data_IF_401102828094
#
_entry.id   IF_401102828094
#
_cell.length_a   1.000
_cell.length_b   1.000
_cell.length_c   1.000
_cell.angle_alpha   90.00
_cell.angle_beta   90.00
_cell.angle_gamma   90.00
#
_symmetry.space_group_name_H-M   'P 1'
#
loop_
_entity.id
_entity.type
_entity.pdbx_description
1 polymer ?
#
# COMPACT_ATOMS: atom_id res chain seq x y z
N UNK A 1 10.71 1.20 13.60
CA UNK A 1 11.50 1.64 12.89
C UNK A 1 11.22 1.72 11.66
N UNK A 2 11.36 3.19 10.87
CA UNK A 2 10.64 3.40 10.07
C UNK A 2 11.84 3.53 8.74
N UNK A 3 11.00 3.11 7.37
CA UNK A 3 11.81 2.97 6.41
C UNK A 3 11.04 3.19 5.15
N UNK A 4 11.66 4.35 4.18
CA UNK A 4 11.23 4.64 3.26
C UNK A 4 11.45 3.67 1.71
N UNK A 5 10.48 3.51 1.04
CA UNK A 5 11.24 2.51 -0.31
C UNK A 5 10.21 3.26 -1.72
N UNK A 6 12.02 3.10 -2.40
CA UNK A 6 10.87 3.99 -3.81
C UNK A 6 10.94 2.58 -4.48
N UNK A 7 10.06 2.55 -6.23
CA UNK A 7 9.45 1.63 -6.67
C UNK A 7 9.32 2.33 -7.93
N UNK A 8 10.55 2.13 -8.92
CA UNK A 8 10.26 2.92 -10.11
C UNK A 8 10.91 2.61 -11.51
N UNK A 9 10.12 3.00 -12.18
CA UNK A 9 10.80 2.36 -13.73
C UNK A 9 10.06 3.53 -14.80
N UNK A 10 11.31 4.14 -15.54
CA UNK A 10 10.88 5.16 -16.45
C UNK A 10 9.90 6.41 -16.44
N UNK A 11 10.58 6.97 -15.30
CA UNK A 11 9.61 8.20 -14.54
C UNK A 11 9.13 8.08 -14.05
N UNK A 12 8.09 6.97 -13.75
CA UNK A 12 7.18 6.21 -13.38
C UNK A 12 8.05 5.89 -11.65
N UNK A 13 6.80 6.13 -10.94
CA UNK A 13 7.44 6.06 -9.04
C UNK A 13 6.34 5.52 -8.27
N UNK A 14 6.48 5.03 -7.26
CA UNK A 14 5.45 4.91 -6.00
C UNK A 14 6.73 4.65 -4.86
N UNK A 15 6.15 5.66 -4.05
CA UNK A 15 7.04 6.03 -2.73
C UNK A 15 6.31 5.72 -1.25
N UNK A 16 6.64 4.50 -0.84
CA UNK A 16 5.76 3.88 -0.02
C UNK A 16 6.87 4.06 1.62
N UNK A 17 6.31 4.14 2.78
CA UNK A 17 6.88 4.32 4.31
C UNK A 17 6.15 3.19 4.64
N UNK A 18 7.06 2.23 5.46
CA UNK A 18 6.95 1.43 6.62
C UNK A 18 7.27 1.82 7.91
N UNK A 19 6.35 1.51 8.46
CA UNK A 19 6.21 1.79 10.49
C UNK A 19 6.59 0.05 10.75
N UNK A 20 7.97 -0.52 10.61
CA UNK A 20 8.04 -1.77 11.21
C UNK A 20 8.05 -2.47 12.09
N UNK A 21 7.31 -1.05 13.15
CA UNK A 21 6.97 -1.62 14.38
C UNK A 21 5.22 -1.98 14.79
N UNK A 22 4.67 -1.40 13.31
CA UNK A 22 3.25 -1.76 13.56
C UNK A 22 3.15 -3.54 13.36
N UNK A 23 2.24 -4.65 14.22
CA UNK A 23 2.03 -5.99 14.40
C UNK A 23 1.40 -6.19 13.23
N UNK A 24 2.05 -7.61 12.85
CA UNK A 24 1.57 -8.37 11.70
C UNK A 24 2.13 -7.58 10.24
N UNK A 25 2.55 -6.74 10.10
CA UNK A 25 3.31 -6.14 8.72
C UNK A 25 3.82 -6.71 7.92
N UNK A 26 4.47 -7.45 8.60
CA UNK A 26 5.14 -8.78 7.74
C UNK A 26 4.55 -9.74 7.32
N UNK A 27 3.66 -10.61 7.90
CA UNK A 27 2.67 -11.52 7.73
C UNK A 27 1.50 -11.19 6.81
N UNK A 28 0.88 -9.37 6.81
CA UNK A 28 0.45 -9.09 5.57
C UNK A 28 1.00 -8.88 4.22
N UNK A 29 2.52 -8.37 4.38
CA UNK A 29 3.06 -8.66 2.78
C UNK A 29 3.60 -9.67 2.40
N UNK A 30 3.79 -10.74 3.11
CA UNK A 30 3.90 -12.39 2.64
C UNK A 30 2.80 -13.20 2.04
N UNK A 31 1.25 -12.45 3.14
CA UNK A 31 -0.06 -13.15 2.68
C UNK A 31 -0.78 -12.62 1.16
N UNK A 32 -0.10 -10.98 1.20
CA UNK A 32 -0.42 -10.31 -0.31
C UNK A 32 0.06 -11.38 -1.69
N UNK A 33 1.85 -11.20 -0.84
CA UNK A 33 2.31 -11.93 -2.24
C UNK A 33 2.21 -13.84 -2.13
N UNK A 34 1.57 -14.22 -1.57
CA UNK A 34 1.32 -15.31 -1.87
C UNK A 34 0.17 -15.52 -2.57
N UNK A 35 -0.96 -14.89 -1.77
CA UNK A 35 -2.79 -14.43 -2.70
C UNK A 35 -2.03 -13.86 -4.16
N UNK A 36 -1.29 -12.95 -4.33
CA UNK A 36 -1.58 -12.55 -5.99
C UNK A 36 -0.37 -13.14 -6.77
N UNK A 37 0.62 -13.90 -6.51
CA UNK A 37 1.28 -14.91 -7.15
C UNK A 37 0.94 -16.44 -7.12
N UNK A 38 -0.06 -16.64 -6.39
CA UNK A 38 -0.38 -18.14 -6.60
C UNK A 38 0.44 -19.04 -6.42
N UNK A 39 1.27 -18.39 -4.98
CA UNK A 39 2.27 -19.62 -4.59
C UNK A 39 1.91 -20.56 -3.51
N UNK A 40 2.43 -21.38 -3.35
CA UNK A 40 1.89 -22.82 -2.54
C UNK A 40 2.67 -22.31 -1.00
N UNK A 41 1.76 -22.83 -0.24
CA UNK A 41 1.81 -22.40 1.16
C UNK A 41 3.39 -22.64 1.72
N UNK A 42 3.88 -23.99 0.81
CA UNK A 42 5.14 -24.02 1.26
C UNK A 42 6.33 -23.21 0.78
N UNK A 43 6.23 -22.79 0.10
CA UNK A 43 7.10 -21.70 -0.67
C UNK A 43 7.80 -21.02 0.39
N UNK A 44 9.10 -21.53 0.91
CA UNK A 44 10.18 -20.52 1.39
C UNK A 44 10.94 -19.24 1.09
N UNK A 45 10.72 -18.27 1.04
CA UNK A 45 11.88 -17.17 0.45
C UNK A 45 12.16 -16.12 1.40
N UNK A 46 13.00 -15.77 1.57
CA UNK A 46 13.91 -14.71 2.78
C UNK A 46 12.41 -13.50 2.66
N UNK A 47 12.53 -12.94 3.67
CA UNK A 47 11.26 -11.57 4.21
C UNK A 47 11.89 -10.59 2.60
N UNK A 48 13.15 -10.66 2.58
CA UNK A 48 14.02 -9.46 1.32
C UNK A 48 12.87 -9.60 -0.13
N UNK A 49 13.15 -11.00 -0.63
CA UNK A 49 11.91 -11.57 -1.74
C UNK A 49 10.64 -11.23 -1.40
N UNK A 50 10.24 -11.16 -0.68
CA UNK A 50 8.66 -10.79 -0.27
C UNK A 50 8.60 -9.52 -0.22
N UNK A 51 8.89 -8.68 0.51
CA UNK A 51 9.41 -7.19 0.12
C UNK A 51 9.48 -6.66 -1.17
N UNK A 52 10.47 -7.15 -1.70
CA UNK A 52 10.72 -6.76 -3.32
C UNK A 52 9.54 -7.18 -3.83
N UNK A 53 8.79 -8.28 -3.99
CA UNK A 53 7.80 -8.74 -4.54
C UNK A 53 6.84 -7.77 -4.40
N UNK A 54 6.27 -7.85 -3.48
CA UNK A 54 5.12 -7.20 -2.47
C UNK A 54 5.52 -5.30 -3.21
N UNK A 55 6.04 -4.79 -3.11
CA UNK A 55 6.41 -3.25 -3.40
C UNK A 55 6.14 -3.48 -5.13
N UNK A 56 6.69 -4.27 -5.93
CA UNK A 56 6.19 -4.54 -7.16
C UNK A 56 5.26 -4.98 -7.81
N UNK A 57 4.40 -5.86 -6.83
CA UNK A 57 3.32 -5.56 -7.32
C UNK A 57 2.48 -4.39 -7.00
N UNK A 58 2.48 -3.55 -5.70
CA UNK A 58 1.90 -2.39 -5.15
C UNK A 58 2.05 -1.37 -6.23
N UNK A 59 3.72 -1.33 -7.12
CA UNK A 59 3.52 -0.20 -8.00
C UNK A 59 2.61 -0.58 -9.19
N UNK A 60 2.97 -1.82 -9.24
CA UNK A 60 1.62 -2.46 -10.78
C UNK A 60 0.64 -2.20 -10.43
N UNK A 61 -0.10 -2.37 -9.33
CA UNK A 61 -1.23 -1.94 -8.83
C UNK A 61 -1.85 -0.88 -8.84
N UNK A 62 -1.12 -0.19 -8.17
CA UNK A 62 -1.18 1.64 -8.41
C UNK A 62 -1.11 2.33 -10.06
N UNK A 63 -0.22 2.10 -10.62
CA UNK A 63 0.15 2.36 -12.18
C UNK A 63 -0.94 1.78 -13.18
N UNK A 64 -1.51 0.31 -13.21
CA UNK A 64 -2.32 -0.19 -13.70
C UNK A 64 -3.29 0.22 -13.76
N UNK A 65 -4.30 0.33 -12.31
CA UNK A 65 -5.35 1.22 -12.05
C UNK A 65 -5.62 2.32 -12.13
N UNK A 66 -4.79 3.38 -11.77
CA UNK A 66 -4.72 4.41 -12.31
C UNK A 66 -5.03 5.30 -13.90
N UNK A 67 -4.24 4.14 -14.89
CA UNK A 67 -4.54 4.55 -16.20
C UNK A 67 -6.06 4.00 -16.71
N UNK A 68 -6.27 2.96 -15.66
CA UNK A 68 -7.24 2.01 -16.69
C UNK A 68 -8.84 2.57 -15.47
N UNK A 69 -8.39 2.59 -14.17
CA UNK A 69 -9.41 2.60 -13.13
C UNK A 69 -9.23 3.74 -12.27
N UNK A 70 -10.26 4.63 -11.69
CA UNK A 70 -9.94 5.60 -10.30
C UNK A 70 -9.10 4.95 -9.84
N UNK A 71 -7.86 5.92 -9.00
CA UNK A 71 -6.81 5.23 -8.08
C UNK A 71 -7.99 4.99 -6.59
N UNK A 72 -9.03 5.65 -6.52
CA UNK A 72 -10.26 5.07 -5.42
C UNK A 72 -10.60 3.97 -5.33
N UNK A 73 -10.45 3.44 -6.39
CA UNK A 73 -11.02 2.20 -6.32
C UNK A 73 -9.91 1.07 -6.94
N UNK A 74 -8.75 1.67 -7.11
CA UNK A 74 -7.47 0.94 -6.94
C UNK A 74 -7.04 0.74 -5.44
N UNK A 75 -7.05 1.60 -4.73
CA UNK A 75 -6.84 1.14 -3.05
C UNK A 75 -7.95 0.95 -2.48
N UNK A 76 -9.58 0.95 -2.68
CA UNK A 76 -10.01 -0.17 -1.98
C UNK A 76 -10.26 -1.49 -2.25
N UNK A 77 -9.87 -2.08 -3.69
CA UNK A 77 -9.26 -2.89 -4.27
C UNK A 77 -8.74 -4.09 -3.33
N UNK A 78 -7.29 -2.99 -3.10
CA UNK A 78 -6.29 -3.48 -2.31
C UNK A 78 -6.54 -4.22 -1.07
N UNK A 79 -7.26 -3.17 -0.57
CA UNK A 79 -8.12 -3.69 0.80
C UNK A 79 -8.71 -4.84 1.08
N UNK A 80 -10.29 -5.17 0.09
CA UNK A 80 -11.45 -5.30 0.05
C UNK A 80 -10.57 -7.13 -0.29
N UNK A 81 -9.30 -6.89 -1.09
CA UNK A 81 -8.83 -8.23 -1.92
C UNK A 81 -8.01 -8.87 -0.69
N UNK A 82 -6.96 -7.95 -0.18
CA UNK A 82 -5.87 -8.33 0.52
C UNK A 82 -5.82 -7.84 2.09
N UNK A 83 -6.56 -6.99 2.54
CA UNK A 83 -6.26 -6.72 3.72
C UNK A 83 -5.42 -5.68 4.21
N UNK A 84 -5.11 -4.60 2.71
CA UNK A 84 -3.86 -3.71 2.94
C UNK A 84 -4.06 -2.25 2.92
N UNK A 85 -3.79 -1.39 3.50
CA UNK A 85 -4.14 -0.27 3.55
C UNK A 85 -3.27 0.71 3.69
N UNK A 86 -3.02 1.83 2.96
CA UNK A 86 -1.85 2.53 2.67
C UNK A 86 -2.12 3.70 3.45
N UNK A 87 -2.88 3.78 4.43
CA UNK A 87 -3.23 5.00 5.68
C UNK A 87 -2.38 5.03 6.63
N UNK A 88 -1.38 4.30 6.95
CA UNK A 88 -0.25 3.48 8.03
C UNK A 88 -1.26 3.28 8.99
N UNK A 89 -2.66 2.82 8.89
CA UNK A 89 -3.07 1.18 10.04
C UNK A 89 -2.44 0.21 10.16
N UNK A 90 -1.94 -0.16 8.65
CA UNK A 90 -1.14 -1.41 8.73
C UNK A 90 0.69 -1.09 8.80
N UNK A 91 0.63 -0.32 9.34
CA UNK A 91 2.08 -0.12 8.99
C UNK A 91 2.89 0.26 7.58
N UNK A 92 2.11 0.26 6.46
CA UNK A 92 1.90 1.21 5.31
C UNK A 92 1.46 2.44 4.94
N UNK A 93 2.37 3.16 4.70
CA UNK A 93 1.80 4.66 4.35
C UNK A 93 1.90 4.61 2.29
N UNK A 94 0.98 5.17 1.68
CA UNK A 94 1.17 5.43 0.94
C UNK A 94 2.03 7.00 0.42
N UNK A 95 3.20 7.38 0.01
CA UNK A 95 3.53 9.02 0.18
C UNK A 95 3.08 9.73 -0.66
N UNK A 96 3.61 9.43 -2.11
CA UNK A 96 3.65 10.09 -3.12
C UNK A 96 3.68 8.71 -4.50
N UNK A 97 3.06 9.16 -5.83
CA UNK A 97 3.32 7.96 -7.10
C UNK A 97 3.18 8.84 -8.49
N UNK A 98 4.09 8.78 -9.29
CA UNK A 98 3.78 9.38 -10.67
C UNK A 98 3.27 8.19 -11.79
N UNK A 99 2.47 7.94 -12.65
CA UNK A 99 2.47 6.93 -13.47
C UNK A 99 1.88 7.66 -15.19
N UNK A 100 2.60 7.03 -16.09
CA UNK A 100 1.97 7.69 -17.64
C UNK A 100 1.50 6.75 -18.51
N UNK A 101 2.32 5.12 -17.82
CA UNK A 101 1.91 3.94 -18.71
C UNK A 101 1.52 2.80 -17.99
N UNK A 102 1.51 1.88 -18.63
CA UNK A 102 1.23 0.65 -18.18
C UNK A 102 2.43 -0.34 -17.81
N UNK A 103 3.01 -0.15 -16.57
CA UNK A 103 4.71 -0.81 -16.75
C UNK A 103 4.66 -2.77 -16.53
N UNK A 104 5.04 -3.56 -16.64
CA UNK A 104 5.12 -4.83 -15.91
C UNK A 104 5.79 -4.71 -14.50
N UNK A 105 5.18 -5.24 -14.20
CA UNK A 105 5.85 -5.18 -12.24
C UNK A 105 7.39 -5.33 -12.33
N UNK A 106 7.77 -6.76 -13.32
CA UNK A 106 9.21 -6.55 -13.53
C UNK A 106 10.34 -5.73 -13.90
N UNK A 107 9.93 -4.62 -14.39
CA UNK A 107 10.04 -3.65 -14.99
C UNK A 107 10.83 -2.51 -13.82
N UNK A 108 10.00 -2.73 -12.36
CA UNK A 108 10.20 -1.80 -11.88
C UNK A 108 11.53 -2.26 -10.72
N UNK A 109 12.19 -1.35 -10.43
CA UNK A 109 13.44 -1.26 -9.53
C UNK A 109 13.19 -0.50 -8.06
N UNK A 110 13.40 -1.67 -6.93
CA UNK A 110 13.39 -1.05 -5.66
C UNK A 110 14.44 -0.50 -5.00
N UNK A 111 14.53 0.79 -4.64
CA UNK A 111 15.27 1.52 -3.91
C UNK A 111 14.78 1.27 -2.76
N UNK A 112 15.64 1.41 -1.62
CA UNK A 112 15.64 1.75 0.12
C UNK A 112 15.75 3.14 0.49
N UNK A 113 15.46 3.95 0.75
CA UNK A 113 15.96 5.36 0.63
C UNK A 113 15.96 5.04 2.56
N UNK A 114 16.88 5.87 2.72
CA UNK A 114 17.54 6.20 4.16
C UNK A 114 16.71 7.47 4.91
N UNK A 115 15.45 7.23 5.37
CA UNK A 115 15.01 8.17 6.20
C UNK A 115 15.14 8.35 7.80
N UNK A 116 16.04 8.95 7.99
CA UNK A 116 16.30 9.67 9.80
C UNK A 116 15.13 9.95 10.17
N UNK A 117 14.21 9.75 9.76
CA UNK A 117 12.58 10.46 10.48
C UNK A 117 11.69 10.04 11.41
N UNK A 118 11.38 10.57 12.36
CA UNK A 118 10.37 10.05 13.31
C UNK A 118 8.93 9.80 12.75
N UNK A 119 7.82 9.70 13.45
CA UNK A 119 6.60 9.10 12.93
C UNK A 119 5.82 10.90 12.58
N UNK A 120 6.28 12.16 13.06
CA UNK A 120 5.86 13.30 13.15
C UNK A 120 6.02 14.16 12.08
N UNK A 121 7.04 13.52 10.76
CA UNK A 121 7.87 14.02 9.98
C UNK A 121 7.06 13.07 8.80
N UNK A 122 5.60 11.95 9.14
CA UNK A 122 5.72 10.94 8.32
C UNK A 122 4.10 11.91 6.94
N UNK A 123 3.76 12.81 8.00
CA UNK A 123 2.34 13.29 7.90
C UNK A 123 3.30 14.94 6.80
N UNK A 124 4.61 15.26 6.81
CA UNK A 124 4.77 16.31 5.83
C UNK A 124 5.17 15.36 4.85
N UNK A 125 5.48 13.94 4.32
CA UNK A 125 5.89 13.07 3.27
C UNK A 125 4.51 12.67 2.37
N UNK A 126 3.42 12.68 3.14
CA UNK A 126 2.21 12.01 2.73
C UNK A 126 1.56 13.73 1.53
N UNK A 127 1.30 13.37 0.00
CA UNK A 127 0.96 14.00 -0.60
C UNK A 127 -0.53 14.84 0.19
N UNK A 128 -1.07 15.94 0.01
CA UNK A 128 -2.41 16.23 0.33
C UNK A 128 -3.60 15.62 -0.04
N UNK A 129 -3.23 15.42 -1.34
CA UNK A 129 -4.13 14.87 -2.25
C UNK A 129 -4.62 13.31 -1.88
N UNK A 130 -3.72 12.64 -2.00
CA UNK A 130 -3.51 11.39 -1.50
C UNK A 130 -3.85 11.09 -0.44
N UNK A 131 -3.82 11.75 0.87
CA UNK A 131 -3.88 11.92 2.51
C UNK A 131 -5.76 12.22 1.96
N UNK A 132 -5.81 13.23 1.76
CA UNK A 132 -7.66 13.14 1.24
C UNK A 132 -8.44 11.90 0.94
N UNK A 133 -7.92 11.47 -0.25
CA UNK A 133 -8.54 10.44 -0.83
C UNK A 133 -8.01 8.99 -0.12
N UNK A 134 -6.95 8.55 0.42
CA UNK A 134 -7.15 7.51 1.72
C UNK A 134 -8.05 7.81 3.09
N UNK A 135 -8.26 9.25 3.17
CA UNK A 135 -8.86 9.75 4.28
C UNK A 135 -10.51 9.36 3.62
N UNK A 136 -10.89 9.51 2.90
CA UNK A 136 -12.10 9.42 2.08
C UNK A 136 -12.91 8.07 1.84
N UNK A 137 -11.39 7.14 1.73
CA UNK A 137 -11.71 5.70 1.30
C UNK A 137 -11.80 5.12 2.52
N UNK A 138 -11.13 5.22 3.98
CA UNK A 138 -11.43 4.70 4.41
C UNK A 138 -11.78 5.00 6.00
N UNK A 139 -12.13 6.21 5.85
CA UNK A 139 -13.04 6.57 7.14
C UNK A 139 -14.64 6.85 6.55
N UNK A 140 -14.70 6.10 5.57
CA UNK A 140 -16.36 5.84 4.90
C UNK A 140 -16.53 4.57 5.39
N UNK A 141 -15.79 3.53 5.72
CA UNK A 141 -16.60 2.53 6.86
C UNK A 141 -16.88 2.44 8.30
N UNK A 142 -15.94 3.40 8.62
CA UNK A 142 -16.35 3.61 9.88
C UNK A 142 -18.48 4.43 9.95
N UNK A 143 -18.53 5.16 8.75
CA UNK A 143 -19.66 5.81 8.96
C UNK A 143 -21.16 4.53 8.42
N UNK A 144 -20.54 3.59 7.82
CA UNK A 144 -21.37 2.87 7.62
C UNK A 144 -22.04 1.51 8.55
N UNK A 145 -20.31 1.25 9.21
CA UNK A 145 -20.71 0.59 10.55
C UNK A 145 -21.58 1.61 11.81
N UNK A 146 -21.48 2.37 12.27
CA UNK A 146 -21.99 3.84 13.10
C UNK A 146 -23.32 3.42 12.29
N UNK A 147 -23.86 3.71 11.54
CA UNK A 147 -25.29 3.52 10.59
C UNK A 147 -26.10 2.23 11.21
N UNK A 148 -25.44 1.20 10.74
CA UNK A 148 -25.69 -0.05 11.24
C UNK A 148 -25.96 -0.57 12.09
N UNK A 149 -25.17 0.28 13.34
CA UNK A 149 -24.82 -0.52 14.92
C UNK A 149 -26.11 0.84 15.27
N UNK A 150 -26.35 1.60 14.83
CA UNK A 150 -28.11 2.50 14.92
C UNK A 150 -28.87 1.98 14.79
N UNK A 151 -29.12 1.53 13.19
CA UNK A 151 -30.34 1.13 12.99
C UNK A 151 -30.19 0.06 14.23
N UNK A 152 -29.69 -0.84 14.71
CA UNK A 152 -29.80 -2.53 15.12
C UNK A 152 -30.46 -2.09 16.66
N UNK A 153 -30.56 -1.09 16.98
CA UNK A 153 -30.49 -0.80 18.07
C UNK A 153 -31.57 0.50 18.70
N UNK A 154 -32.04 1.09 17.85
CA UNK A 154 -33.13 1.86 17.26
C UNK A 154 -34.87 0.73 17.25
#
# INVERSE_FOLDING_TARGET
>A
MIEKYSTSFDGMYVDVLFDWDAPEIKEKIINFVHKKLNYSNNTSLSFKNYLKSFLRLLAEAVCLNSLKMDLKVSLSNLDSDYGIRLNGEDGIFLLSFQTWEIPNRLDFSVVKSQTDDTYDNINAYIDDDIRYLLDEIYENDLGLELEAITKLIG
#
